data_IF_018217066717
#
_entry.id   IF_018217066717
#
_cell.length_a   1.000
_cell.length_b   1.000
_cell.length_c   1.000
_cell.angle_alpha   90.00
_cell.angle_beta   90.00
_cell.angle_gamma   90.00
#
_symmetry.space_group_name_H-M   'P 1'
#
loop_
_entity.id
_entity.type
_entity.pdbx_description
1 polymer ?
#
# COMPACT_ATOMS: atom_id res chain seq x y z
N UNK A 1 18.67 2.80 -1.58
CA UNK A 1 19.52 1.76 -1.37
C UNK A 1 19.30 0.86 0.31
N UNK A 2 19.21 0.04 0.77
CA UNK A 2 19.28 -0.08 1.98
C UNK A 2 20.40 0.20 2.70
N UNK A 3 20.13 1.21 3.68
CA UNK A 3 21.25 1.45 4.61
C UNK A 3 21.74 0.33 5.51
N UNK A 4 22.92 -0.26 5.47
CA UNK A 4 23.21 -1.39 6.37
C UNK A 4 23.99 -1.23 7.83
N UNK A 5 23.41 -0.59 8.80
CA UNK A 5 24.38 -0.61 9.98
C UNK A 5 24.97 -2.18 9.96
N UNK A 6 25.97 -1.77 10.36
CA UNK A 6 27.41 -3.01 10.46
C UNK A 6 27.21 -3.19 11.96
N UNK A 7 27.50 -4.17 12.34
CA UNK A 7 27.69 -4.47 14.15
C UNK A 7 28.15 -3.41 15.05
N UNK A 8 29.26 -3.30 14.45
CA UNK A 8 30.34 -2.18 14.81
C UNK A 8 29.53 -0.65 14.94
N UNK A 9 29.13 -0.50 13.81
CA UNK A 9 28.06 0.95 14.08
C UNK A 9 27.39 1.09 15.03
N UNK A 10 26.61 -0.08 15.17
CA UNK A 10 25.84 -0.38 16.59
C UNK A 10 26.02 -0.20 17.85
N UNK A 11 27.07 -0.55 17.92
CA UNK A 11 27.79 -0.31 19.39
C UNK A 11 28.29 0.51 19.78
N UNK A 12 28.65 1.42 18.48
CA UNK A 12 29.28 2.62 18.72
C UNK A 12 27.90 3.74 19.24
N UNK A 13 27.01 3.25 18.64
CA UNK A 13 26.34 4.30 18.71
C UNK A 13 24.69 4.45 20.35
N UNK A 14 25.08 3.07 20.51
CA UNK A 14 24.99 2.87 21.84
C UNK A 14 26.00 2.80 23.07
N UNK A 15 27.10 2.85 22.50
CA UNK A 15 28.50 3.67 23.77
C UNK A 15 28.64 5.03 23.48
N UNK A 16 27.38 5.58 22.36
CA UNK A 16 27.76 6.98 22.63
C UNK A 16 26.22 7.43 23.48
N UNK A 17 25.40 6.61 23.86
CA UNK A 17 24.34 7.29 24.39
C UNK A 17 23.20 7.47 23.35
N UNK A 18 23.69 7.06 22.23
CA UNK A 18 22.25 7.48 21.16
C UNK A 18 21.61 6.68 20.92
N UNK A 19 21.36 5.27 22.19
CA UNK A 19 20.28 4.20 21.45
C UNK A 19 19.16 4.80 21.01
N UNK A 20 18.14 5.76 21.97
CA UNK A 20 16.96 6.06 21.40
C UNK A 20 17.45 6.67 19.66
N UNK A 21 18.47 7.22 19.07
CA UNK A 21 18.74 7.49 17.46
C UNK A 21 18.24 6.13 16.96
N UNK A 22 19.26 5.36 17.11
CA UNK A 22 19.35 3.81 16.84
C UNK A 22 18.18 2.85 16.90
N UNK A 23 17.42 3.08 17.92
CA UNK A 23 15.52 2.48 18.18
C UNK A 23 15.27 3.30 16.95
N UNK A 24 15.43 4.48 16.73
CA UNK A 24 14.97 4.92 15.59
C UNK A 24 15.23 5.08 14.68
N UNK A 25 16.28 4.08 14.08
CA UNK A 25 16.82 4.41 12.72
C UNK A 25 16.33 2.71 12.27
N UNK A 26 16.44 1.69 13.50
CA UNK A 26 15.75 0.33 13.53
C UNK A 26 14.34 -0.33 13.09
N UNK A 27 13.74 0.69 13.66
CA UNK A 27 12.34 0.64 14.34
C UNK A 27 11.44 0.91 13.03
N UNK A 28 11.86 2.12 12.35
CA UNK A 28 11.00 1.86 10.98
C UNK A 28 11.83 1.48 9.71
N UNK A 29 10.88 0.91 9.05
CA UNK A 29 11.77 0.17 7.67
C UNK A 29 11.90 1.25 6.89
N UNK A 30 13.40 0.76 5.81
CA UNK A 30 13.35 1.33 4.55
C UNK A 30 12.09 1.79 3.96
N UNK A 31 11.23 1.25 3.60
CA UNK A 31 10.12 0.97 2.49
C UNK A 31 9.26 1.92 3.13
N UNK A 32 9.03 2.20 4.20
CA UNK A 32 7.80 3.53 4.97
C UNK A 32 8.50 4.70 4.63
N UNK A 33 8.32 5.51 4.01
CA UNK A 33 8.63 6.91 3.57
C UNK A 33 7.44 7.54 4.46
N UNK A 34 6.34 7.06 4.48
CA UNK A 34 5.63 8.23 5.73
C UNK A 34 5.89 8.28 7.07
N UNK A 35 5.91 6.49 7.57
CA UNK A 35 6.77 6.48 8.82
C UNK A 35 8.20 7.58 9.46
N UNK A 36 8.84 7.10 8.02
CA UNK A 36 9.82 7.48 8.52
C UNK A 36 10.15 9.18 8.37
N UNK A 37 9.22 10.00 7.23
CA UNK A 37 8.77 11.43 7.55
C UNK A 37 7.86 12.27 8.92
N UNK A 38 6.96 10.98 9.32
CA UNK A 38 6.65 11.10 10.72
C UNK A 38 7.40 11.29 12.25
N UNK A 39 8.41 10.41 11.81
CA UNK A 39 9.78 10.25 12.26
C UNK A 39 10.63 11.34 12.56
N UNK A 40 10.99 11.86 11.45
CA UNK A 40 11.98 12.77 11.23
C UNK A 40 11.16 14.06 11.48
N UNK A 41 9.76 14.25 11.71
CA UNK A 41 9.27 15.49 12.04
C UNK A 41 9.21 15.77 13.81
N UNK A 42 8.80 14.44 14.07
CA UNK A 42 8.88 14.07 15.62
C UNK A 42 10.24 14.35 16.57
N UNK A 43 11.47 14.02 15.66
CA UNK A 43 12.40 13.73 16.57
C UNK A 43 13.44 15.25 16.34
N UNK A 44 12.26 15.95 14.81
CA UNK A 44 13.15 17.84 14.81
C UNK A 44 12.05 18.28 16.04
N UNK A 45 11.24 18.10 16.55
CA UNK A 45 10.05 18.32 17.35
C UNK A 45 9.85 18.09 18.92
N UNK A 46 11.13 17.23 18.87
CA UNK A 46 11.67 16.65 20.57
C UNK A 46 10.34 16.15 21.00
N UNK A 47 9.46 15.57 20.18
CA UNK A 47 8.34 14.50 20.51
C UNK A 47 8.49 13.40 19.96
N UNK A 48 7.78 12.30 20.98
CA UNK A 48 8.55 10.72 20.94
C UNK A 48 7.53 10.19 19.68
N UNK A 49 8.69 9.43 18.87
CA UNK A 49 8.22 8.93 17.72
C UNK A 49 7.19 7.76 17.81
N UNK A 50 5.93 7.75 17.16
CA UNK A 50 4.86 6.97 17.53
C UNK A 50 5.42 5.30 16.92
N UNK A 51 4.88 4.06 17.15
CA UNK A 51 4.52 3.05 16.78
C UNK A 51 4.69 3.26 15.28
N UNK A 52 5.18 2.25 14.53
CA UNK A 52 5.19 2.18 13.23
C UNK A 52 3.93 1.25 12.55
N UNK A 53 3.64 1.93 11.77
CA UNK A 53 2.49 1.22 10.84
C UNK A 53 3.04 -0.13 10.15
N UNK A 54 2.10 -1.18 9.85
CA UNK A 54 2.80 -2.26 8.82
C UNK A 54 3.10 -1.45 7.55
N UNK A 55 4.60 -2.63 7.47
CA UNK A 55 5.13 -1.86 5.98
C UNK A 55 4.53 -2.58 4.84
N UNK A 56 4.85 -1.41 3.45
CA UNK A 56 4.76 -1.10 2.51
C UNK A 56 5.08 -2.87 1.91
N UNK A 57 6.09 -3.55 2.32
CA UNK A 57 6.39 -4.46 1.72
C UNK A 57 5.12 -5.72 2.25
N UNK A 58 4.87 -5.63 3.17
CA UNK A 58 3.98 -6.79 3.27
C UNK A 58 2.50 -6.59 3.27
N UNK A 59 1.90 -4.74 3.14
CA UNK A 59 0.58 -5.02 2.23
C UNK A 59 0.63 -5.75 0.84
N UNK A 60 2.40 -5.52 0.19
CA UNK A 60 2.42 -5.82 -0.98
C UNK A 60 2.32 -7.30 -0.94
N UNK A 61 2.86 -8.28 -0.14
CA UNK A 61 2.94 -9.17 -0.30
C UNK A 61 1.97 -10.00 0.16
N UNK A 62 0.40 -9.17 1.20
CA UNK A 62 -0.36 -9.79 1.21
C UNK A 62 -1.14 -9.47 -0.67
N UNK A 63 -0.84 -8.64 -1.02
CA UNK A 63 -1.78 -8.80 -2.75
C UNK A 63 -1.28 -9.87 -3.62
N UNK A 64 0.58 -10.05 -3.49
CA UNK A 64 0.95 -10.99 -4.52
C UNK A 64 0.57 -12.49 -3.89
N UNK A 65 0.20 -12.67 -2.50
CA UNK A 65 -0.54 -13.71 -2.55
C UNK A 65 -2.08 -14.34 -2.79
N UNK A 66 -2.88 -13.05 -2.43
CA UNK A 66 -4.27 -12.76 -3.02
C UNK A 66 -4.14 -12.92 -4.80
N UNK A 67 -3.10 -12.89 -5.39
CA UNK A 67 -2.87 -13.01 -6.96
C UNK A 67 -2.91 -14.40 -7.12
N UNK A 68 -2.38 -15.11 -6.06
CA UNK A 68 -2.30 -16.75 -6.55
C UNK A 68 -3.69 -17.01 -5.75
N UNK A 69 -4.78 -16.87 -5.76
CA UNK A 69 -5.93 -17.75 -5.14
C UNK A 69 -5.49 -17.89 -3.81
N UNK A 70 -4.78 -17.27 -2.80
CA UNK A 70 -4.82 -17.78 -1.55
C UNK A 70 -5.62 -16.25 -1.08
N UNK A 71 -6.36 -16.73 0.42
CA UNK A 71 -6.91 -15.96 0.86
C UNK A 71 -5.88 -15.86 2.17
N UNK A 72 -5.81 -14.24 2.19
CA UNK A 72 -4.91 -13.92 3.77
C UNK A 72 -5.72 -13.33 4.51
N UNK A 73 -5.87 -13.87 6.28
CA UNK A 73 -6.66 -13.06 6.82
C UNK A 73 -5.85 -12.86 7.69
N UNK A 74 -5.53 -11.78 8.45
CA UNK A 74 -4.25 -10.70 9.19
C UNK A 74 -5.25 -10.45 10.55
N UNK A 75 -5.04 -11.03 11.48
CA UNK A 75 -5.50 -10.58 13.40
C UNK A 75 -4.72 -9.79 14.07
N UNK A 76 -5.51 -9.34 15.00
CA UNK A 76 -4.84 -8.62 16.19
C UNK A 76 -5.38 -8.73 16.94
N UNK A 77 -4.62 -8.40 18.44
CA UNK A 77 -5.28 -8.88 19.60
C UNK A 77 -6.05 -7.42 19.70
N UNK A 78 -7.45 -7.82 20.60
CA UNK A 78 -8.14 -6.96 21.46
C UNK A 78 -7.84 -6.29 22.57
N UNK A 79 -7.88 -5.27 23.06
CA UNK A 79 -7.69 -5.37 24.86
C UNK A 79 -7.95 -6.10 25.58
N UNK A 80 -8.88 -7.48 24.84
CA UNK A 80 -9.49 -8.91 25.96
C UNK A 80 -8.63 -9.70 25.42
N UNK A 81 -7.88 -9.61 24.91
CA UNK A 81 -7.43 -10.98 24.32
C UNK A 81 -7.69 -12.27 23.22
N UNK A 82 -8.75 -11.94 22.47
CA UNK A 82 -8.99 -12.19 21.66
C UNK A 82 -8.57 -11.66 20.25
N UNK A 83 -8.37 -12.66 19.18
CA UNK A 83 -8.05 -12.28 17.72
C UNK A 83 -9.17 -11.83 16.72
N UNK A 84 -8.95 -10.59 16.78
CA UNK A 84 -9.94 -10.18 15.28
C UNK A 84 -9.43 -9.81 13.95
N UNK A 85 -10.29 -10.52 12.93
CA UNK A 85 -9.45 -9.85 11.42
C UNK A 85 -9.61 -8.56 11.09
N UNK A 86 -8.39 -8.07 10.69
CA UNK A 86 -8.20 -6.72 10.34
C UNK A 86 -8.10 -6.75 8.31
N UNK A 87 -9.03 -5.75 8.33
CA UNK A 87 -8.57 -5.41 6.96
C UNK A 87 -7.65 -4.29 7.02
N UNK A 88 -6.41 -5.21 6.04
CA UNK A 88 -5.60 -3.76 5.52
C UNK A 88 -5.62 -3.06 4.23
N UNK A 89 -6.07 -2.04 4.38
CA UNK A 89 -6.16 -0.70 3.53
C UNK A 89 -5.05 -0.32 3.20
N UNK A 90 -4.46 0.05 2.10
CA UNK A 90 -3.84 1.56 1.63
C UNK A 90 -3.65 2.70 2.58
N UNK A 91 -5.10 2.96 2.30
CA UNK A 91 -5.11 4.53 3.19
C UNK A 91 -4.74 5.07 4.39
N UNK A 92 -5.17 3.36 5.43
CA UNK A 92 -5.27 3.38 6.65
C UNK A 92 -4.89 1.68 7.16
N UNK A 93 -3.00 2.18 7.17
CA UNK A 93 -2.56 0.88 7.72
C UNK A 93 -2.86 -0.09 9.19
N UNK A 94 -2.73 -0.96 9.61
CA UNK A 94 -2.91 -1.00 11.16
C UNK A 94 -1.30 -0.70 11.79
N UNK A 95 -1.17 -0.70 12.96
CA UNK A 95 0.27 -0.57 13.68
C UNK A 95 1.03 -2.03 13.45
N UNK A 96 -0.02 -3.08 14.33
CA UNK A 96 0.50 -3.97 14.76
C UNK A 96 -0.46 -5.16 14.22
N UNK A 97 0.00 -6.44 13.64
CA UNK A 97 -0.77 -7.96 14.01
C UNK A 97 -0.02 -8.87 14.78
N UNK A 98 -0.70 -9.84 15.32
CA UNK A 98 -0.46 -10.99 16.14
C UNK A 98 -0.14 -12.27 15.18
N UNK A 99 -0.95 -12.52 14.58
CA UNK A 99 -1.28 -13.76 14.02
C UNK A 99 -1.76 -13.64 12.03
N UNK A 100 -1.02 -14.66 11.53
CA UNK A 100 -1.50 -14.46 9.91
C UNK A 100 -1.88 -15.64 9.33
N UNK A 101 -3.31 -15.74 8.65
CA UNK A 101 -3.50 -17.23 8.15
C UNK A 101 -3.72 -17.26 6.31
N UNK A 102 -2.96 -18.38 6.19
CA UNK A 102 -3.18 -18.67 5.01
C UNK A 102 -4.21 -19.38 4.10
N UNK A 103 -5.58 -19.32 3.63
CA UNK A 103 -6.48 -20.26 3.77
C UNK A 103 -6.42 -20.40 1.62
N UNK A 104 -7.12 -21.53 1.18
CA UNK A 104 -7.51 -21.49 -0.12
C UNK A 104 -8.67 -20.34 -0.71
N UNK A 105 -8.92 -19.29 -1.39
CA UNK A 105 -9.41 -18.39 -2.02
C UNK A 105 -10.79 -19.18 -2.82
N UNK A 106 -11.96 -19.14 -2.04
CA UNK A 106 -13.11 -18.99 -3.08
C UNK A 106 -13.47 -18.35 -4.28
N UNK A 107 -13.88 -19.19 -5.27
CA UNK A 107 -14.29 -18.41 -6.43
C UNK A 107 -14.93 -16.72 -5.98
N UNK A 108 -15.90 -16.80 -4.64
CA UNK A 108 -17.19 -16.16 -4.28
C UNK A 108 -16.26 -14.91 -4.17
N UNK A 109 -15.21 -15.35 -3.03
CA UNK A 109 -14.36 -14.20 -2.56
C UNK A 109 -13.15 -13.70 -3.75
N UNK A 110 -12.65 -14.35 -4.67
CA UNK A 110 -11.87 -13.46 -5.53
C UNK A 110 -12.68 -13.03 -6.74
N UNK A 111 -13.68 -13.13 -6.58
CA UNK A 111 -15.05 -11.66 -7.39
C UNK A 111 -15.50 -10.62 -6.66
N UNK A 112 -15.24 -11.00 -5.41
CA UNK A 112 -15.44 -9.91 -4.02
C UNK A 112 -14.10 -8.76 -4.37
N UNK A 113 -12.65 -9.20 -4.59
CA UNK A 113 -11.33 -8.40 -4.70
C UNK A 113 -11.89 -7.58 -5.57
N UNK A 114 -12.23 -8.01 -7.08
CA UNK A 114 -12.25 -8.10 -8.40
C UNK A 114 -13.03 -6.11 -8.63
N UNK A 115 -12.54 -5.41 -9.20
CA UNK A 115 -13.28 -4.09 -9.56
C UNK A 115 -13.50 -4.34 -10.76
N UNK A 116 -13.64 -5.14 -11.53
CA UNK A 116 -13.74 -5.66 -12.89
C UNK A 116 -13.22 -6.56 -13.62
N UNK A 117 -13.64 -7.17 -14.92
CA UNK A 117 -13.17 -8.29 -15.87
C UNK A 117 -12.77 -7.85 -16.77
N UNK A 118 -11.26 -8.34 -17.21
CA UNK A 118 -10.44 -8.37 -18.31
C UNK A 118 -10.61 -9.41 -19.64
N UNK A 119 -11.53 -8.87 -20.15
CA UNK A 119 -11.94 -9.38 -21.37
C UNK A 119 -11.08 -9.87 -22.61
N UNK A 120 -9.80 -9.04 -23.06
CA UNK A 120 -8.93 -9.29 -23.98
C UNK A 120 -7.62 -9.15 -23.33
N UNK A 121 -6.73 -10.08 -23.92
CA UNK A 121 -5.46 -10.09 -23.47
C UNK A 121 -4.51 -8.67 -24.19
N UNK A 122 -5.40 -7.78 -24.78
CA UNK A 122 -4.23 -6.77 -25.23
C UNK A 122 -3.75 -5.65 -24.12
N UNK A 123 -3.02 -4.69 -24.06
CA UNK A 123 -1.70 -4.53 -22.78
C UNK A 123 -2.40 -2.83 -23.34
N UNK A 124 -1.28 -2.47 -23.96
CA UNK A 124 -1.44 -0.86 -24.56
C UNK A 124 -1.65 -0.56 -25.78
N UNK A 125 -2.16 0.97 -26.56
CA UNK A 125 -2.16 0.90 -27.75
C UNK A 125 -0.81 1.40 -28.71
N UNK A 126 -0.18 0.23 -29.43
CA UNK A 126 1.54 0.85 -30.03
C UNK A 126 1.39 2.79 -30.12
N UNK A 127 0.19 3.08 -31.07
CA UNK A 127 0.42 4.68 -31.66
C UNK A 127 0.56 5.18 -30.49
N UNK A 128 -1.31 5.07 -29.69
CA UNK A 128 -1.42 6.09 -28.52
C UNK A 128 -0.49 5.89 -27.44
N UNK A 129 0.20 4.78 -27.14
CA UNK A 129 0.39 4.17 -25.87
C UNK A 129 -0.40 4.67 -24.42
N UNK A 130 -1.87 4.73 -24.79
CA UNK A 130 -2.81 4.94 -24.10
C UNK A 130 -2.84 3.16 -23.76
N UNK A 131 -3.79 2.77 -22.55
CA UNK A 131 -4.51 1.43 -22.23
C UNK A 131 -5.55 1.16 -22.88
N UNK A 132 -5.51 0.00 -23.55
CA UNK A 132 -7.18 -0.52 -24.16
C UNK A 132 -8.22 -0.64 -23.43
N UNK A 133 -8.97 -0.78 -23.90
CA UNK A 133 -10.41 -1.05 -23.11
C UNK A 133 -10.64 -2.77 -22.70
N UNK A 134 -10.71 -3.14 -21.85
CA UNK A 134 -11.08 -3.88 -21.28
C UNK A 134 -10.22 -4.95 -21.40
N UNK A 135 -8.93 -4.25 -21.71
CA UNK A 135 -7.62 -4.98 -21.64
C UNK A 135 -7.10 -5.35 -20.34
N UNK A 136 -5.44 -5.71 -20.01
CA UNK A 136 -4.79 -5.90 -19.41
C UNK A 136 -4.58 -4.56 -17.65
N UNK A 137 -4.15 -4.15 -18.81
CA UNK A 137 -3.93 -2.03 -18.67
C UNK A 137 -5.37 -1.41 -18.16
N UNK A 138 -6.56 -2.15 -18.48
CA UNK A 138 -7.28 -1.27 -18.71
C UNK A 138 -7.92 -0.10 -17.63
N UNK A 139 -8.07 1.32 -17.89
CA UNK A 139 -8.26 2.06 -17.09
C UNK A 139 -9.50 2.29 -16.16
N UNK A 140 -9.88 1.71 -16.40
CA UNK A 140 -11.69 1.23 -16.08
C UNK A 140 -11.58 0.61 -14.56
N UNK A 141 -10.82 -0.09 -14.70
CA UNK A 141 -10.77 -1.63 -13.79
C UNK A 141 -9.63 -1.08 -12.96
N UNK A 142 -7.94 -0.78 -13.47
CA UNK A 142 -7.28 -0.68 -12.22
C UNK A 142 -7.22 0.97 -11.75
N UNK A 143 -7.93 1.76 -12.52
CA UNK A 143 -8.08 3.65 -12.22
C UNK A 143 -7.28 4.23 -13.25
N UNK A 144 -7.06 5.52 -13.33
CA UNK A 144 -6.63 6.58 -13.96
C UNK A 144 -4.85 6.38 -13.97
N UNK A 145 -4.82 6.51 -14.86
CA UNK A 145 -2.93 6.36 -15.33
C UNK A 145 -2.70 7.83 -14.69
N UNK A 146 -2.97 8.77 -14.66
CA UNK A 146 -2.80 10.11 -14.02
C UNK A 146 -3.45 10.55 -13.07
N UNK A 147 -2.71 11.19 -12.16
CA UNK A 147 -3.59 11.74 -10.82
C UNK A 147 -4.63 12.89 -10.78
N UNK A 148 -6.04 12.39 -10.93
CA UNK A 148 -7.54 13.49 -11.20
C UNK A 148 -7.15 13.81 -12.58
N UNK A 149 -6.87 12.59 -13.34
CA UNK A 149 -7.60 12.82 -14.65
C UNK A 149 -8.13 11.63 -15.64
N UNK A 150 -8.82 11.63 -16.19
CA UNK A 150 -9.64 10.72 -16.72
C UNK A 150 -9.08 10.52 -18.21
N UNK A 151 -8.91 9.46 -18.33
CA UNK A 151 -8.24 8.85 -19.60
C UNK A 151 -8.61 9.55 -21.15
N UNK A 152 -9.27 10.24 -21.34
CA UNK A 152 -10.03 10.45 -22.54
C UNK A 152 -9.81 12.39 -22.11
N UNK A 153 -9.32 12.82 -20.97
CA UNK A 153 -9.12 13.82 -21.08
C UNK A 153 -10.33 15.12 -20.60
N UNK A 154 -11.83 14.79 -20.49
CA UNK A 154 -12.88 15.52 -20.47
C UNK A 154 -12.77 15.96 -19.32
N UNK A 155 -12.46 15.45 -18.37
CA UNK A 155 -12.20 15.70 -16.87
C UNK A 155 -10.69 15.31 -16.27
N UNK A 156 -10.47 16.73 -15.73
CA UNK A 156 -9.23 17.18 -15.27
C UNK A 156 -8.98 18.03 -14.10
N UNK A 157 -7.89 17.75 -13.10
CA UNK A 157 -7.89 18.48 -11.34
C UNK A 157 -8.50 17.67 -10.19
N UNK A 158 -7.92 17.79 -9.55
CA UNK A 158 -8.68 17.20 -8.35
C UNK A 158 -10.28 17.85 -7.75
N UNK A 159 -10.03 19.00 -8.73
CA UNK A 159 -11.77 19.20 -8.26
C UNK A 159 -12.84 18.41 -9.14
N UNK A 160 -12.86 17.48 -9.90
CA UNK A 160 -13.80 16.50 -10.27
C UNK A 160 -13.19 14.96 -9.43
N UNK A 161 -13.01 15.16 -8.15
CA UNK A 161 -12.72 13.84 -7.36
C UNK A 161 -13.69 12.78 -7.74
N UNK A 162 -13.68 11.96 -7.18
CA UNK A 162 -14.94 11.23 -7.15
C UNK A 162 -16.31 10.49 -8.01
N UNK A 163 -15.42 11.68 -9.19
CA UNK A 163 -16.59 11.63 -10.68
C UNK A 163 -15.77 10.42 -11.54
N UNK A 164 -16.87 9.80 -12.03
CA UNK A 164 -16.55 8.80 -13.08
C UNK A 164 -17.07 9.24 -13.95
N UNK A 165 -15.96 9.12 -14.95
CA UNK A 165 -16.28 9.83 -16.53
C UNK A 165 -16.93 8.99 -17.47
N UNK A 166 -18.36 10.02 -17.82
CA UNK A 166 -19.23 8.74 -18.71
C UNK A 166 -18.78 8.52 -19.91
N UNK A 167 -17.43 8.92 -20.45
CA UNK A 167 -17.12 8.68 -22.01
C UNK A 167 -16.05 7.56 -22.05
N UNK A 168 -15.71 7.54 -20.91
CA UNK A 168 -14.14 6.16 -20.68
C UNK A 168 -14.45 5.63 -19.64
N UNK A 169 -15.46 5.92 -18.43
CA UNK A 169 -15.96 4.90 -17.38
C UNK A 169 -14.52 4.93 -16.19
N UNK A 170 -13.77 6.06 -16.26
CA UNK A 170 -12.63 6.08 -15.60
C UNK A 170 -12.33 6.90 -14.65
N UNK A 171 -12.71 6.42 -12.97
CA UNK A 171 -12.94 6.83 -12.02
C UNK A 171 -11.87 8.11 -11.68
N UNK A 172 -11.83 9.37 -11.42
CA UNK A 172 -11.09 10.63 -11.03
C UNK A 172 -10.55 10.24 -9.27
N UNK A 173 -9.28 9.64 -9.78
CA UNK A 173 -8.84 9.70 -8.02
C UNK A 173 -7.45 9.51 -8.31
N UNK A 174 -6.47 9.22 -7.00
CA UNK A 174 -4.94 9.06 -7.71
C UNK A 174 -5.05 8.25 -7.81
N UNK A 175 -3.42 8.28 -8.73
CA UNK A 175 -3.56 6.73 -9.41
C UNK A 175 -2.35 6.22 -8.29
N UNK A 176 -3.02 5.26 -8.01
CA UNK A 176 -2.28 4.15 -7.52
C UNK A 176 -0.65 3.55 -7.84
#
# INVERSE_FOLDING_TARGET
GGQRFGEMEVWALEAYGAAHTLKEMLTIKSDDVEGRVKAYKAITRGESVKESEIPETFYVLTKELQSLALDVNVFAKNKEGVNEPILIKEDNRPSDFNAFQLLLASPEKIRSWSHGEVKKPETINYRTLKPERDGLFCAKIFGPVRDYECLCGKYKKMRYKGIVCEKCGVAITHSK
#
